data_IF_758617005998
#
_entry.id   IF_758617005998
#
_cell.length_a   1.000
_cell.length_b   1.000
_cell.length_c   1.000
_cell.angle_alpha   90.00
_cell.angle_beta   90.00
_cell.angle_gamma   90.00
#
_symmetry.space_group_name_H-M   'P 1'
#
loop_
_entity.id
_entity.type
_entity.pdbx_description
1 polymer ?
#
# COMPACT_ATOMS: atom_id res chain seq x y z
N UNK A 1 19.99 -17.14 -1.20
CA UNK A 1 18.45 -16.39 -0.88
C UNK A 1 18.66 -15.37 -1.70
N UNK A 2 16.95 -15.52 -2.39
CA UNK A 2 16.96 -14.61 -3.20
C UNK A 2 16.49 -13.18 -1.88
N UNK A 3 16.87 -11.89 -1.91
CA UNK A 3 16.84 -10.97 -0.95
C UNK A 3 15.12 -10.79 -1.06
N UNK A 4 14.35 -10.84 -0.26
CA UNK A 4 13.04 -10.21 -0.07
C UNK A 4 13.05 -8.62 -0.64
N UNK A 5 12.67 -8.19 -1.48
CA UNK A 5 12.28 -6.57 -1.26
C UNK A 5 11.00 -6.08 -1.59
N UNK A 6 10.90 -5.45 -1.08
CA UNK A 6 9.47 -4.70 -0.37
C UNK A 6 9.27 -3.24 -1.62
N UNK A 7 7.97 -3.27 -1.75
CA UNK A 7 7.94 -1.77 -2.44
C UNK A 7 6.72 -1.64 -1.68
N UNK A 8 7.21 0.21 -1.51
CA UNK A 8 6.23 1.07 -0.67
C UNK A 8 6.12 2.25 -1.57
N UNK A 9 4.97 2.24 -1.77
CA UNK A 9 4.48 3.83 -2.27
C UNK A 9 3.68 4.37 -1.78
N UNK A 10 3.67 5.88 -1.80
CA UNK A 10 3.47 7.00 -0.95
C UNK A 10 2.34 7.60 -1.76
N UNK A 11 0.97 7.61 -2.00
CA UNK A 11 -0.27 8.50 -2.18
C UNK A 11 -0.61 9.77 -1.92
N UNK A 12 -0.61 10.47 -2.32
CA UNK A 12 -1.42 11.68 -2.12
C UNK A 12 -2.28 12.51 -2.69
N UNK A 13 -3.62 12.40 -2.56
CA UNK A 13 -4.67 12.89 -3.47
C UNK A 13 -4.50 12.06 -5.15
N UNK A 14 -4.33 10.64 -4.12
CA UNK A 14 -4.78 9.80 -6.03
C UNK A 14 -3.63 9.92 -6.89
N UNK A 15 -2.42 10.84 -6.14
CA UNK A 15 -1.28 10.66 -7.42
C UNK A 15 -0.28 10.06 -6.13
N UNK A 16 0.82 9.35 -7.14
CA UNK A 16 2.03 8.61 -6.41
C UNK A 16 2.96 9.29 -6.35
N UNK A 17 2.55 10.05 -4.83
CA UNK A 17 4.03 10.77 -4.71
C UNK A 17 5.62 10.17 -4.89
N UNK A 18 5.36 9.35 -3.99
CA UNK A 18 6.73 8.30 -4.07
C UNK A 18 6.79 7.16 -4.26
N UNK A 19 7.61 6.61 -4.72
CA UNK A 19 7.88 5.04 -4.85
C UNK A 19 9.13 4.62 -4.38
N UNK A 20 9.70 3.97 -3.20
CA UNK A 20 10.83 3.28 -3.00
C UNK A 20 10.96 1.46 -2.29
N UNK A 21 11.97 0.72 -2.98
CA UNK A 21 12.31 -0.46 -2.44
C UNK A 21 12.83 -0.39 -1.05
N UNK A 22 12.76 -1.44 -0.26
CA UNK A 22 13.40 -1.52 0.94
C UNK A 22 13.75 -3.67 0.96
N UNK A 23 15.10 -3.48 1.12
CA UNK A 23 15.35 -4.77 1.19
C UNK A 23 15.14 -5.40 2.47
N UNK A 24 13.89 -5.52 2.89
CA UNK A 24 13.38 -5.92 3.98
C UNK A 24 12.50 -6.73 3.79
N UNK A 25 11.53 -7.54 4.78
CA UNK A 25 10.35 -8.15 5.21
C UNK A 25 9.54 -7.29 4.89
N UNK A 26 8.44 -7.65 4.22
CA UNK A 26 6.95 -7.16 4.22
C UNK A 26 6.46 -6.64 5.54
N UNK A 27 6.58 -7.46 6.83
CA UNK A 27 5.96 -7.30 8.15
C UNK A 27 6.56 -6.26 8.68
N UNK A 28 8.09 -6.28 8.63
CA UNK A 28 8.82 -5.29 9.23
C UNK A 28 9.00 -3.90 8.18
N UNK A 29 8.84 -3.65 7.30
CA UNK A 29 8.19 -2.44 6.30
C UNK A 29 6.90 -2.12 6.60
N UNK A 30 5.93 -2.34 6.72
CA UNK A 30 4.90 -2.46 7.19
C UNK A 30 4.83 -1.50 8.83
N UNK A 31 5.25 -2.30 9.39
CA UNK A 31 5.77 -1.60 11.12
C UNK A 31 6.27 -0.40 10.89
N UNK A 32 7.03 -0.25 10.54
CA UNK A 32 8.04 0.62 10.21
C UNK A 32 7.11 1.85 9.72
N UNK A 33 6.54 1.35 8.51
CA UNK A 33 5.86 2.26 7.98
C UNK A 33 4.59 2.74 8.49
N UNK A 34 4.10 1.97 10.03
CA UNK A 34 3.26 2.76 10.57
C UNK A 34 3.65 3.46 11.85
N UNK A 35 4.74 3.47 11.97
CA UNK A 35 5.77 3.97 13.23
C UNK A 35 5.74 5.36 12.21
N UNK A 36 6.18 5.80 11.07
CA UNK A 36 6.34 6.74 10.49
C UNK A 36 5.00 7.42 10.04
N UNK A 37 3.46 6.67 10.20
CA UNK A 37 1.97 7.43 10.04
C UNK A 37 1.70 7.82 11.14
N UNK A 38 1.91 7.18 12.33
CA UNK A 38 1.50 7.38 13.76
C UNK A 38 2.56 8.69 14.09
N UNK A 39 3.25 9.39 13.32
CA UNK A 39 3.93 10.43 13.76
C UNK A 39 3.66 11.93 12.72
N UNK A 40 2.99 11.16 11.91
CA UNK A 40 1.47 12.01 10.60
C UNK A 40 -0.01 12.35 10.80
N UNK A 41 0.01 11.16 11.82
CA UNK A 41 -1.66 10.85 11.81
C UNK A 41 -2.05 11.75 12.95
N UNK A 42 -2.98 12.30 12.64
CA UNK A 42 -3.89 13.35 13.60
C UNK A 42 -5.29 12.70 14.07
N UNK A 43 -5.70 11.63 14.75
CA UNK A 43 -6.68 10.88 15.95
C UNK A 43 -7.72 11.75 16.04
N UNK A 44 -7.58 12.98 16.11
CA UNK A 44 -9.00 13.99 16.05
C UNK A 44 -9.57 14.55 14.97
N UNK A 45 -9.17 14.08 13.44
CA UNK A 45 -9.08 14.72 12.35
C UNK A 45 -9.63 13.37 11.18
N UNK A 46 -9.11 12.38 11.45
CA UNK A 46 -8.84 10.94 10.66
C UNK A 46 -8.56 9.58 11.52
N UNK A 47 -9.53 8.54 11.03
CA UNK A 47 -9.32 7.17 11.32
C UNK A 47 -7.89 6.80 10.77
N UNK A 48 -7.24 6.21 11.64
CA UNK A 48 -6.41 5.22 10.74
C UNK A 48 -6.55 4.00 10.47
N UNK A 49 -6.25 3.89 9.41
CA UNK A 49 -6.89 2.12 8.47
C UNK A 49 -6.06 1.69 7.99
N UNK A 50 -5.74 0.04 8.28
CA UNK A 50 -4.74 -0.51 7.95
C UNK A 50 -5.66 -1.70 7.21
N UNK A 51 -5.94 -1.73 6.10
CA UNK A 51 -6.51 -3.08 5.22
C UNK A 51 -5.45 -3.58 4.60
N UNK A 52 -5.62 -5.03 4.50
CA UNK A 52 -4.66 -6.39 3.48
C UNK A 52 -5.83 -6.79 2.51
N UNK A 53 -5.32 -6.71 1.33
CA UNK A 53 -5.82 -6.95 0.72
C UNK A 53 -5.05 -7.95 -0.69
N UNK A 54 -5.80 -8.71 -1.44
CA UNK A 54 -5.18 -9.43 -2.30
C UNK A 54 -5.00 -8.98 -3.90
N UNK A 55 -4.35 -8.98 -4.18
CA UNK A 55 -3.92 -8.83 -5.79
C UNK A 55 -4.83 -9.53 -6.61
N UNK A 56 -5.86 -10.30 -6.67
CA UNK A 56 -7.06 -10.46 -7.23
C UNK A 56 -8.10 -10.09 -7.05
N UNK A 57 -8.79 -9.07 -6.01
CA UNK A 57 -9.67 -8.60 -5.65
C UNK A 57 -9.59 -7.35 -6.80
N UNK A 58 -8.64 -6.79 -7.11
CA UNK A 58 -7.82 -5.96 -8.00
C UNK A 58 -7.75 -5.85 -9.06
N UNK A 59 -6.91 -6.94 -9.18
CA UNK A 59 -6.53 -7.10 -11.21
C UNK A 59 -6.45 -8.29 -11.16
N UNK A 60 -7.37 -9.00 -11.32
CA UNK A 60 -7.46 -10.81 -11.53
C UNK A 60 -6.58 -11.32 -11.99
N UNK A 61 -6.61 -10.41 -13.67
CA UNK A 61 -5.36 -10.74 -14.57
C UNK A 61 -4.23 -10.82 -13.83
N UNK A 62 -3.59 -9.91 -13.19
CA UNK A 62 -2.65 -10.22 -12.54
C UNK A 62 -1.98 -10.98 -12.27
N UNK A 63 -2.94 -11.88 -11.49
CA UNK A 63 -2.76 -12.89 -10.27
C UNK A 63 -2.48 -14.15 -11.85
N UNK A 64 -2.90 -14.92 -12.30
CA UNK A 64 -2.79 -15.61 -13.66
C UNK A 64 -1.56 -15.62 -13.97
N UNK A 65 -0.67 -14.62 -14.32
CA UNK A 65 0.73 -14.48 -14.91
C UNK A 65 1.60 -14.55 -13.22
N UNK A 66 1.09 -14.68 -12.11
CA UNK A 66 1.95 -15.24 -11.07
C UNK A 66 1.84 -17.15 -10.23
N UNK A 67 3.48 -17.17 -10.68
CA UNK A 67 3.26 -18.57 -10.19
C UNK A 67 4.02 -18.90 -9.22
N UNK A 68 2.75 -19.29 -7.64
CA UNK A 68 2.77 -18.80 -6.65
C UNK A 68 1.90 -18.91 -5.56
N UNK A 69 2.23 -18.74 -4.61
CA UNK A 69 0.99 -17.98 -3.50
C UNK A 69 0.30 -16.75 -4.06
N UNK A 70 -0.71 -16.27 -4.04
CA UNK A 70 -1.49 -15.17 -4.26
C UNK A 70 -0.66 -13.87 -3.52
N UNK A 71 -0.54 -12.79 -4.19
CA UNK A 71 0.56 -11.64 -4.03
C UNK A 71 -0.57 -11.00 -2.97
N UNK A 72 -0.16 -10.31 -2.11
CA UNK A 72 -0.90 -9.64 -0.97
C UNK A 72 -0.25 -7.86 -0.86
N UNK A 73 -0.72 -7.06 -0.95
CA UNK A 73 -0.55 -5.69 -0.12
C UNK A 73 -1.47 -5.18 1.05
N UNK A 74 -0.66 -4.24 1.86
CA UNK A 74 -1.34 -3.29 2.62
C UNK A 74 -1.55 -2.05 2.62
N UNK A 75 -2.57 -1.53 2.60
CA UNK A 75 -2.83 -0.15 2.16
C UNK A 75 -3.14 0.59 3.80
N UNK A 76 -2.10 1.80 4.30
CA UNK A 76 -1.98 1.98 5.44
C UNK A 76 -2.29 3.90 5.10
N UNK A 77 -3.88 4.01 5.37
CA UNK A 77 -4.75 5.10 4.90
C UNK A 77 -5.04 5.58 6.37
N UNK A 78 -4.54 6.80 6.49
CA UNK A 78 -4.05 8.07 7.70
C UNK A 78 -4.58 9.26 7.40
N UNK A 79 -4.95 9.96 6.41
CA UNK A 79 -6.15 11.44 6.42
C UNK A 79 -7.02 10.63 5.13
N UNK A 80 -8.11 10.40 5.86
CA UNK A 80 -9.54 9.98 5.64
C UNK A 80 -10.23 11.01 5.33
N UNK A 81 -11.05 12.08 4.65
CA UNK A 81 -11.86 12.64 5.07
C UNK A 81 -13.42 11.88 4.12
N UNK A 82 -14.59 12.19 4.88
CA UNK A 82 -15.65 11.78 4.74
C UNK A 82 -16.25 13.24 4.07
N UNK A 83 -16.86 13.46 2.92
CA UNK A 83 -17.19 14.11 2.26
C UNK A 83 -19.15 13.29 1.42
N UNK A 84 -19.97 13.76 2.65
CA UNK A 84 -21.24 13.36 2.46
C UNK A 84 -21.28 11.67 2.38
N UNK A 85 -21.41 11.19 1.20
CA UNK A 85 -21.54 9.85 1.44
C UNK A 85 -20.41 9.11 1.08
N UNK A 86 -19.30 9.84 1.09
CA UNK A 86 -18.01 9.35 0.08
C UNK A 86 -16.90 9.42 1.12
N UNK A 87 -16.11 8.70 0.99
CA UNK A 87 -15.15 8.05 1.47
C UNK A 87 -13.60 8.50 0.80
N UNK A 88 -12.88 9.72 0.94
CA UNK A 88 -11.93 10.28 0.13
C UNK A 88 -10.35 9.65 1.04
N UNK A 89 -9.57 8.88 0.72
CA UNK A 89 -8.48 8.72 1.25
C UNK A 89 -7.76 9.58 0.51
N UNK A 90 -6.74 11.11 1.04
CA UNK A 90 -6.39 11.94 0.64
C UNK A 90 -4.96 11.73 0.85
N UNK A 91 -4.43 10.61 1.69
CA UNK A 91 -3.01 10.13 2.03
C UNK A 91 -2.75 8.66 2.50
N UNK A 92 -2.35 7.78 1.78
CA UNK A 92 -2.18 6.52 2.22
C UNK A 92 -0.81 5.71 1.61
N UNK A 93 -0.19 5.09 2.46
CA UNK A 93 0.62 4.19 1.98
C UNK A 93 0.07 2.30 1.17
N UNK A 94 1.09 2.36 0.67
CA UNK A 94 0.47 0.90 -0.25
C UNK A 94 2.38 0.12 0.43
N UNK A 95 2.42 -0.82 0.85
CA UNK A 95 3.36 -1.57 0.86
C UNK A 95 2.86 -3.41 0.55
N UNK A 96 3.89 -3.84 -0.30
CA UNK A 96 3.76 -5.20 -0.45
C UNK A 96 5.29 -5.85 -1.12
N UNK A 97 4.99 -6.90 -1.44
CA UNK A 97 6.46 -7.37 -2.46
C UNK A 97 6.72 -6.75 -3.34
N UNK A 98 8.14 -6.51 -3.62
CA UNK A 98 8.34 -6.10 -5.50
C UNK A 98 8.46 -6.93 -6.42
N UNK A 99 7.56 -7.41 -6.73
CA UNK A 99 7.29 -8.17 -8.19
C UNK A 99 7.58 -7.42 -9.65
N UNK A 100 8.32 -6.27 -9.21
CA UNK A 100 9.32 -6.15 -10.72
C UNK A 100 7.75 -4.69 -11.72
N UNK A 101 8.05 -5.23 -12.60
CA UNK A 101 6.62 -4.18 -13.39
C UNK A 101 5.68 -4.50 -12.89
N UNK A 102 4.51 -5.98 -12.05
CA UNK A 102 3.57 -5.85 -11.59
C UNK A 102 3.04 -5.02 -10.08
N UNK A 103 3.82 -5.06 -9.58
CA UNK A 103 3.41 -3.78 -8.14
C UNK A 103 3.74 -2.81 -8.58
N UNK A 104 4.11 -2.42 -9.51
CA UNK A 104 4.44 -1.00 -10.13
C UNK A 104 3.38 -0.86 -10.77
N UNK A 105 2.72 -1.37 -11.71
CA UNK A 105 1.39 -1.35 -12.01
C UNK A 105 0.03 -0.86 -11.16
N UNK A 106 0.17 -2.26 -9.98
CA UNK A 106 -0.57 -2.13 -8.94
C UNK A 106 -0.84 -0.98 -8.26
N UNK A 107 0.56 -0.16 -8.22
CA UNK A 107 0.52 0.90 -7.24
C UNK A 107 0.37 2.06 -8.27
N UNK A 108 -0.07 1.99 -10.02
CA UNK A 108 -0.72 3.37 -10.41
C UNK A 108 -2.23 2.91 -10.94
N UNK A 109 -2.67 2.09 -10.48
CA UNK A 109 -3.99 1.91 -11.02
C UNK A 109 -5.43 2.27 -9.32
N UNK A 110 -4.12 1.89 -8.48
CA UNK A 110 -5.11 2.73 -7.26
C UNK A 110 -5.27 4.06 -7.54
#
# INVERSE_FOLDING_TARGET
>A
MLSVVTLVAHVVLGEVAEIRTVEEPVEKVLRDTLVEVLELWNPRESDLVVTRERLSELEPELVERSTGTEPEFYVVSYDIIWRDDEVIDRRFYVVMEDLGDMSRQVVREL
#
